data_IF_852433199541
#
_entry.id   IF_852433199541
#
_cell.length_a   1.000
_cell.length_b   1.000
_cell.length_c   1.000
_cell.angle_alpha   90.00
_cell.angle_beta   90.00
_cell.angle_gamma   90.00
#
_symmetry.space_group_name_H-M   'P 1'
#
loop_
_entity.id
_entity.type
_entity.pdbx_description
1 polymer ?
#
# COMPACT_ATOMS: atom_id res chain seq x y z
N UNK A 1 1.17 8.66 -17.45
CA UNK A 1 1.92 7.61 -16.54
C UNK A 1 2.18 8.77 -15.55
N UNK A 2 1.78 8.71 -14.17
CA UNK A 2 2.21 9.56 -13.66
C UNK A 2 3.39 9.25 -12.53
N UNK A 3 3.87 9.97 -11.98
CA UNK A 3 5.36 9.25 -10.93
C UNK A 3 4.98 8.56 -10.04
N UNK A 4 5.27 7.77 -9.08
CA UNK A 4 4.92 7.17 -8.16
C UNK A 4 5.43 7.82 -6.73
N UNK A 5 4.84 8.80 -5.91
CA UNK A 5 5.08 9.60 -5.10
C UNK A 5 4.72 8.89 -3.96
N UNK A 6 5.67 7.98 -3.28
CA UNK A 6 4.97 7.40 -1.67
C UNK A 6 4.74 8.99 -0.51
N UNK A 7 4.07 9.83 -0.26
CA UNK A 7 4.29 10.44 0.91
C UNK A 7 4.16 9.75 1.76
N UNK A 8 4.83 9.48 2.76
CA UNK A 8 5.54 8.39 3.63
C UNK A 8 4.04 8.47 4.61
N UNK A 9 3.73 7.66 5.55
CA UNK A 9 3.32 7.59 7.06
C UNK A 9 3.39 8.20 8.05
N UNK A 10 3.26 9.66 7.48
CA UNK A 10 3.47 10.79 8.51
C UNK A 10 2.82 10.20 9.96
N UNK A 11 2.99 10.81 11.54
CA UNK A 11 2.34 10.57 12.70
C UNK A 11 1.10 10.36 12.65
N UNK A 12 -0.09 10.67 11.54
CA UNK A 12 -1.24 10.81 11.58
C UNK A 12 -1.50 10.37 10.07
N UNK A 13 -2.10 9.03 9.97
CA UNK A 13 -2.69 8.30 8.39
C UNK A 13 -2.74 9.42 7.94
N UNK A 14 -1.70 9.34 6.72
CA UNK A 14 -2.32 10.46 5.53
C UNK A 14 -3.19 10.26 4.94
N UNK A 15 -4.21 10.91 4.65
CA UNK A 15 -5.51 10.84 4.12
C UNK A 15 -5.51 10.87 3.02
N UNK A 16 -4.60 10.13 2.19
CA UNK A 16 -4.51 10.07 0.59
C UNK A 16 -4.08 8.64 0.31
N UNK A 17 -3.70 7.86 1.80
CA UNK A 17 -3.21 6.21 1.64
C UNK A 17 -4.80 5.72 1.64
N UNK A 18 -4.84 4.53 0.89
CA UNK A 18 -6.08 3.47 0.97
C UNK A 18 -5.85 2.77 2.31
N UNK A 19 -6.74 1.96 2.97
CA UNK A 19 -6.49 1.14 4.36
C UNK A 19 -5.12 0.16 3.58
N UNK A 20 -5.62 -0.63 2.83
CA UNK A 20 -4.60 -1.52 2.16
C UNK A 20 -3.30 -0.75 2.08
N UNK A 21 -3.19 0.30 1.10
CA UNK A 21 -1.77 1.19 1.24
C UNK A 21 -1.28 1.23 2.28
N UNK A 22 -1.78 1.91 3.56
CA UNK A 22 -1.46 1.83 5.02
C UNK A 22 -1.31 0.86 5.38
N UNK A 23 -1.26 -0.30 5.06
CA UNK A 23 -0.66 -1.65 5.80
C UNK A 23 0.39 -2.35 5.05
N UNK A 24 0.86 -1.69 3.67
CA UNK A 24 2.11 -1.78 3.06
C UNK A 24 3.40 -0.98 3.01
N UNK A 25 3.41 -0.14 4.09
CA UNK A 25 4.42 1.06 4.15
C UNK A 25 5.39 0.51 4.53
N UNK A 26 5.58 -0.61 4.70
CA UNK A 26 6.84 -1.15 5.01
C UNK A 26 7.85 -1.38 3.33
N UNK A 27 6.71 -2.03 2.56
CA UNK A 27 7.29 -2.02 1.17
C UNK A 27 7.31 -0.28 1.03
N UNK A 28 6.72 -0.08 0.67
CA UNK A 28 6.74 1.41 -0.07
C UNK A 28 7.88 2.25 0.55
N UNK A 29 8.71 1.78 1.91
CA UNK A 29 9.82 2.33 2.05
C UNK A 29 11.08 1.75 1.39
N UNK A 30 10.87 0.79 0.83
CA UNK A 30 11.74 -0.50 -0.01
C UNK A 30 12.00 0.32 -1.17
N UNK A 31 10.90 0.97 -1.90
CA UNK A 31 10.22 1.67 -3.01
C UNK A 31 11.12 3.17 -3.15
N UNK A 32 11.17 3.85 -1.69
CA UNK A 32 12.28 4.98 -1.11
C UNK A 32 13.31 4.84 -1.20
N UNK A 33 13.99 3.63 -0.75
CA UNK A 33 15.51 3.04 -0.78
C UNK A 33 15.86 3.00 -1.88
N UNK A 34 15.25 2.37 -2.92
CA UNK A 34 14.83 2.02 -4.16
C UNK A 34 15.79 3.28 -5.07
N UNK A 35 14.87 4.45 -5.23
CA UNK A 35 14.75 5.30 -5.72
C UNK A 35 16.36 6.37 -5.14
N UNK A 36 15.98 5.90 -3.89
CA UNK A 36 17.70 6.92 -3.61
C UNK A 36 18.54 5.72 -4.15
N UNK A 37 18.94 5.07 -3.89
CA UNK A 37 20.31 4.47 -4.41
C UNK A 37 19.89 4.26 -5.92
N UNK A 38 19.44 4.45 -6.88
CA UNK A 38 19.62 4.25 -8.14
C UNK A 38 19.31 5.79 -9.29
N UNK A 39 19.28 6.48 -8.34
CA UNK A 39 19.16 8.35 -8.50
C UNK A 39 17.83 8.43 -9.11
N UNK A 40 16.41 8.18 -8.74
CA UNK A 40 15.19 8.38 -8.74
C UNK A 40 14.19 7.71 -10.06
N UNK A 41 15.61 6.81 -10.42
CA UNK A 41 15.07 6.27 -11.75
C UNK A 41 13.81 5.12 -11.41
N UNK A 42 12.96 5.11 -11.84
CA UNK A 42 11.84 4.51 -11.61
C UNK A 42 11.68 2.54 -12.40
N UNK A 43 12.09 3.09 -13.08
CA UNK A 43 12.68 1.80 -13.94
C UNK A 43 13.56 0.73 -13.41
N UNK A 44 14.54 1.16 -12.51
CA UNK A 44 15.11 -0.12 -11.95
C UNK A 44 14.78 -0.22 -10.68
N UNK A 45 13.64 0.12 -10.47
CA UNK A 45 12.28 -0.03 -9.12
C UNK A 45 11.45 -1.20 -9.51
N UNK A 46 11.02 -1.28 -10.50
CA UNK A 46 10.37 -2.56 -11.19
C UNK A 46 9.46 -3.26 -10.48
N UNK A 47 11.00 -4.17 -9.72
CA UNK A 47 10.54 -5.12 -8.84
C UNK A 47 10.11 -4.70 -7.15
N UNK A 48 10.48 -3.58 -7.23
CA UNK A 48 10.19 -3.31 -5.62
C UNK A 48 8.48 -2.44 -5.44
N UNK A 49 8.55 -2.02 -6.97
CA UNK A 49 6.72 -1.75 -7.13
C UNK A 49 5.80 -2.69 -7.25
N UNK A 50 6.08 -3.25 -7.51
CA UNK A 50 5.34 -4.84 -8.20
C UNK A 50 5.05 -5.59 -6.99
N UNK A 51 6.26 -5.54 -5.87
CA UNK A 51 5.93 -6.25 -4.45
C UNK A 51 5.08 -5.63 -3.47
N UNK A 52 5.00 -4.02 -3.89
CA UNK A 52 4.43 -3.24 -3.07
C UNK A 52 2.77 -3.27 -3.75
N UNK A 53 2.66 -2.94 -4.76
CA UNK A 53 1.49 -3.90 -5.72
C UNK A 53 0.59 -4.73 -4.97
N UNK A 54 1.60 -6.23 -4.89
CA UNK A 54 1.13 -7.54 -4.38
C UNK A 54 1.02 -7.64 -3.20
N UNK A 55 1.49 -6.83 -2.25
CA UNK A 55 0.85 -6.44 -1.04
C UNK A 55 -0.67 -5.86 -0.61
N UNK A 56 -0.03 -4.57 -1.72
CA UNK A 56 -1.50 -3.92 -2.00
C UNK A 56 -3.05 -4.55 -2.00
N UNK A 57 -2.86 -5.40 -3.40
CA UNK A 57 -4.12 -5.93 -3.76
C UNK A 57 -4.61 -7.45 -2.85
N UNK A 58 -3.26 -8.11 -1.83
CA UNK A 58 -3.43 -9.22 -0.60
C UNK A 58 -4.46 -8.31 0.16
N UNK A 59 -4.41 -7.23 0.89
CA UNK A 59 -4.76 -6.61 1.79
C UNK A 59 -6.24 -6.04 1.50
N UNK A 60 -6.30 -5.79 0.55
CA UNK A 60 -7.86 -4.90 -0.34
C UNK A 60 -8.81 -5.88 -0.74
N UNK A 61 -8.05 -7.32 -1.02
CA UNK A 61 -8.80 -8.57 -0.59
C UNK A 61 -9.64 -9.32 0.68
N UNK A 62 -7.97 -8.72 1.54
CA UNK A 62 -8.58 -8.88 3.34
C UNK A 62 -8.93 -8.17 3.69
N UNK A 63 -9.68 -7.03 3.54
CA UNK A 63 -10.04 -5.97 4.14
C UNK A 63 -11.37 -5.94 3.41
N UNK A 64 -11.93 -6.05 2.33
CA UNK A 64 -12.70 -6.67 2.06
C UNK A 64 -13.64 -8.04 2.33
N UNK A 65 -13.09 -8.72 2.46
CA UNK A 65 -14.11 -10.10 2.91
C UNK A 65 -14.26 -10.17 5.05
N UNK A 66 -13.23 -8.96 5.44
CA UNK A 66 -13.05 -8.76 6.74
C UNK A 66 -14.65 -7.70 6.76
N UNK A 67 -14.78 -6.82 5.74
CA UNK A 67 -16.06 -5.87 5.98
C UNK A 67 -17.85 -7.14 5.78
N UNK A 68 -17.33 -7.83 4.64
CA UNK A 68 -18.42 -9.11 4.68
C UNK A 68 -18.48 -9.43 5.98
N UNK A 69 -17.91 -10.12 6.48
CA UNK A 69 -17.67 -10.67 7.87
C UNK A 69 -18.75 -10.03 8.84
N UNK A 70 -17.95 -8.77 9.25
CA UNK A 70 -18.68 -7.54 9.94
C UNK A 70 -19.93 -7.07 9.77
N UNK A 71 -20.56 -7.11 8.41
CA UNK A 71 -21.52 -6.95 8.14
C UNK A 71 -22.90 -8.09 8.68
N UNK A 72 -22.33 -9.07 8.06
CA UNK A 72 -23.00 -10.94 8.38
C UNK A 72 -23.16 -10.71 9.78
N UNK A 73 -22.09 -10.00 10.94
CA UNK A 73 -22.31 -10.60 11.63
C UNK A 73 -23.01 -9.28 12.88
N UNK A 74 -23.08 -8.21 12.05
CA UNK A 74 -23.81 -7.04 12.28
C UNK A 74 -25.84 -7.54 11.55
N UNK A 75 -25.91 -8.31 11.26
CA UNK A 75 -27.29 -8.68 10.77
C UNK A 75 -27.45 -9.81 11.36
N UNK A 76 -27.13 -10.39 12.46
CA UNK A 76 -27.60 -11.26 13.35
C UNK A 76 -27.54 -10.95 14.77
N UNK A 77 -27.14 -9.91 15.07
CA UNK A 77 -27.57 -9.45 16.41
C UNK A 77 -28.84 -8.61 16.51
#
# INVERSE_FOLDING_TARGET
>A
MAPFVYRGAGKRGSPHLSEAEGLCVKEACLIQMCLARNGSREEKCAEVVNFWRSCVERNEVRLRKKREKEEAKAETV
#
